data_IF_566258382150
#
_entry.id   IF_566258382150
#
_cell.length_a   1.000
_cell.length_b   1.000
_cell.length_c   1.000
_cell.angle_alpha   90.00
_cell.angle_beta   90.00
_cell.angle_gamma   90.00
#
_symmetry.space_group_name_H-M   'P 1'
#
loop_
_entity.id
_entity.type
_entity.pdbx_description
1 polymer ?
#
# COMPACT_ATOMS: atom_id res chain seq x y z
N UNK A 1 -2.16 -31.05 -14.46
CA UNK A 1 -2.82 -30.51 -15.51
C UNK A 1 -3.92 -30.23 -15.26
N UNK A 2 -3.86 -28.86 -15.68
CA UNK A 2 -5.49 -28.02 -15.76
C UNK A 2 -6.25 -29.08 -16.36
N UNK A 3 -7.55 -29.43 -15.89
CA UNK A 3 -8.53 -29.77 -16.62
C UNK A 3 -8.69 -29.77 -18.17
N UNK A 4 -9.06 -30.64 -18.82
CA UNK A 4 -9.54 -30.25 -20.29
C UNK A 4 -10.48 -28.60 -21.23
N UNK A 5 -11.25 -28.76 -19.78
CA UNK A 5 -12.16 -27.45 -19.68
C UNK A 5 -12.09 -26.03 -19.24
N UNK A 6 -10.71 -26.13 -18.76
CA UNK A 6 -9.90 -25.07 -18.26
C UNK A 6 -8.93 -24.21 -18.91
N UNK A 7 -9.02 -22.75 -19.25
CA UNK A 7 -7.71 -22.15 -20.13
C UNK A 7 -7.10 -21.10 -19.23
N UNK A 8 -7.26 -21.15 -17.86
CA UNK A 8 -6.25 -20.59 -16.76
C UNK A 8 -6.50 -21.38 -15.48
N UNK A 9 -5.77 -20.81 -14.36
CA UNK A 9 -5.82 -20.56 -13.08
C UNK A 9 -5.97 -19.54 -12.15
N UNK A 10 -6.18 -19.31 -11.34
CA UNK A 10 -5.73 -18.29 -10.19
C UNK A 10 -5.13 -18.99 -9.17
N UNK A 11 -4.20 -18.31 -8.46
CA UNK A 11 -3.17 -18.76 -7.40
C UNK A 11 -2.88 -17.53 -6.82
N UNK A 12 -2.43 -17.64 -5.42
CA UNK A 12 -1.85 -16.68 -4.58
C UNK A 12 -0.32 -16.92 -4.55
N UNK A 13 0.35 -15.53 -4.70
CA UNK A 13 1.88 -15.56 -4.42
C UNK A 13 2.57 -16.57 -3.42
N UNK A 14 1.97 -16.66 -2.43
CA UNK A 14 2.37 -17.87 -1.57
C UNK A 14 2.30 -19.22 -1.73
N UNK A 15 1.72 -19.83 -2.82
CA UNK A 15 1.51 -20.75 -3.22
C UNK A 15 2.72 -21.02 -4.25
N UNK A 16 2.70 -19.77 -4.81
CA UNK A 16 3.38 -20.13 -6.25
C UNK A 16 5.04 -19.83 -5.40
N UNK A 17 5.29 -19.16 -4.62
CA UNK A 17 6.92 -19.41 -4.11
C UNK A 17 7.05 -20.38 -3.43
N UNK A 18 6.18 -21.31 -2.59
CA UNK A 18 6.15 -22.42 -2.12
C UNK A 18 6.53 -23.98 -2.95
N UNK A 19 6.15 -23.63 -4.11
CA UNK A 19 6.31 -24.43 -5.38
C UNK A 19 6.81 -23.98 -6.79
N UNK A 20 7.81 -23.45 -6.99
CA UNK A 20 7.90 -22.30 -8.40
C UNK A 20 7.79 -22.65 -9.41
N UNK A 21 8.51 -24.56 -9.24
CA UNK A 21 8.41 -25.22 -10.30
C UNK A 21 7.69 -25.66 -11.15
N UNK A 22 6.75 -26.03 -10.52
CA UNK A 22 5.26 -26.29 -11.37
C UNK A 22 4.91 -25.31 -12.57
N UNK A 23 4.55 -23.93 -11.74
CA UNK A 23 4.40 -22.50 -12.82
C UNK A 23 5.17 -22.68 -13.85
N UNK A 24 6.34 -22.62 -13.54
CA UNK A 24 7.88 -22.64 -14.42
C UNK A 24 7.76 -23.40 -15.42
N UNK A 25 7.52 -24.92 -15.21
CA UNK A 25 7.12 -26.03 -16.51
C UNK A 25 6.25 -25.38 -17.04
N UNK A 26 4.79 -25.42 -16.60
CA UNK A 26 4.17 -24.41 -17.51
C UNK A 26 4.46 -23.34 -18.32
N UNK A 27 4.71 -22.27 -17.52
CA UNK A 27 5.20 -21.07 -18.38
C UNK A 27 6.16 -21.78 -19.72
N UNK A 28 6.93 -22.32 -19.15
CA UNK A 28 7.72 -22.61 -20.42
C UNK A 28 7.23 -23.35 -21.23
N UNK A 29 6.59 -24.51 -20.85
CA UNK A 29 5.88 -25.78 -21.90
C UNK A 29 4.47 -24.79 -23.00
N UNK A 30 4.28 -24.03 -22.21
CA UNK A 30 2.45 -23.48 -23.15
C UNK A 30 2.87 -21.90 -23.14
N UNK A 31 2.26 -21.24 -24.17
CA UNK A 31 1.88 -19.98 -24.21
C UNK A 31 0.85 -19.53 -23.23
N UNK A 32 1.35 -18.57 -22.12
CA UNK A 32 1.26 -18.41 -21.24
C UNK A 32 1.35 -17.17 -20.99
N UNK A 33 0.48 -15.91 -20.51
CA UNK A 33 -0.35 -15.02 -20.12
C UNK A 33 -0.34 -15.41 -18.63
N UNK A 34 0.64 -14.05 -17.94
CA UNK A 34 0.35 -14.31 -16.41
C UNK A 34 0.02 -12.90 -15.89
N UNK A 35 -1.05 -12.87 -15.40
CA UNK A 35 -1.53 -11.50 -14.90
C UNK A 35 -1.19 -11.42 -13.57
N UNK A 36 -0.50 -10.48 -12.47
CA UNK A 36 -0.33 -10.08 -11.46
C UNK A 36 -0.92 -9.12 -11.20
N UNK A 37 -2.19 -9.42 -10.20
CA UNK A 37 -2.85 -8.28 -9.28
C UNK A 37 -2.12 -8.01 -8.10
N UNK A 38 -1.89 -7.13 -7.77
CA UNK A 38 -2.03 -6.22 -6.93
C UNK A 38 -0.37 -6.25 -6.84
N UNK A 39 0.62 -6.24 -7.90
CA UNK A 39 1.82 -6.92 -8.11
C UNK A 39 3.10 -6.53 -7.28
N UNK A 40 2.59 -4.84 -6.43
CA UNK A 40 3.71 -4.95 -5.20
C UNK A 40 3.63 -6.01 -3.94
N UNK A 41 3.02 -6.58 -3.66
CA UNK A 41 2.98 -7.82 -2.83
C UNK A 41 3.72 -8.70 -3.52
N UNK A 42 4.23 -9.06 -4.30
CA UNK A 42 5.00 -10.00 -4.88
C UNK A 42 6.48 -9.85 -4.40
N UNK A 43 6.96 -9.24 -3.48
CA UNK A 43 7.91 -8.74 -3.34
C UNK A 43 8.11 -8.91 -1.65
N UNK A 44 6.46 -9.06 -0.51
CA UNK A 44 6.55 -8.59 0.37
C UNK A 44 7.44 -9.36 1.59
N UNK A 45 7.57 -10.77 1.12
CA UNK A 45 8.57 -11.44 1.78
C UNK A 45 10.22 -11.93 1.19
N UNK A 46 10.80 -11.67 1.32
CA UNK A 46 12.48 -11.89 0.35
C UNK A 46 12.22 -13.02 0.06
N UNK A 47 11.27 -14.09 0.18
CA UNK A 47 11.41 -15.28 -0.06
C UNK A 47 10.39 -15.66 -1.89
N UNK A 48 9.21 -14.67 -1.68
CA UNK A 48 8.30 -14.74 -2.92
C UNK A 48 8.84 -13.95 -3.47
N UNK A 49 9.57 -12.82 -3.97
CA UNK A 49 9.68 -12.13 -4.67
C UNK A 49 10.81 -13.44 -6.08
N UNK A 50 11.51 -14.26 -5.35
CA UNK A 50 12.53 -14.69 -6.54
C UNK A 50 11.69 -15.82 -6.73
N UNK A 51 10.58 -16.45 -6.01
CA UNK A 51 10.29 -17.37 -6.16
C UNK A 51 9.28 -16.96 -7.24
N UNK A 52 8.54 -15.78 -7.38
CA UNK A 52 7.34 -15.64 -8.80
C UNK A 52 8.03 -14.96 -9.70
N UNK A 53 9.53 -14.59 -9.30
CA UNK A 53 10.75 -14.55 -10.83
C UNK A 53 10.96 -15.86 -11.32
N UNK A 54 11.46 -16.85 -10.23
CA UNK A 54 11.77 -18.21 -11.29
C UNK A 54 10.37 -19.02 -11.71
N UNK A 55 9.41 -18.99 -11.39
CA UNK A 55 7.94 -19.41 -11.54
C UNK A 55 7.44 -18.95 -13.24
N UNK A 56 7.67 -17.49 -13.36
CA UNK A 56 7.24 -16.88 -14.42
C UNK A 56 8.07 -16.47 -15.50
N UNK A 57 9.45 -15.91 -15.50
CA UNK A 57 10.75 -15.92 -16.39
C UNK A 57 10.03 -15.94 -17.80
N UNK A 58 9.91 -17.64 -18.20
CA UNK A 58 9.44 -18.48 -19.04
C UNK A 58 8.38 -17.86 -19.55
N UNK A 59 7.38 -16.72 -19.02
CA UNK A 59 5.66 -16.67 -19.61
C UNK A 59 6.11 -15.68 -20.64
N UNK A 60 4.90 -15.69 -21.63
CA UNK A 60 5.43 -15.37 -23.22
C UNK A 60 4.49 -14.03 -22.89
N UNK A 61 4.04 -13.78 -22.02
CA UNK A 61 3.70 -12.50 -21.45
C UNK A 61 3.41 -12.07 -19.92
N UNK A 62 3.60 -10.83 -19.53
CA UNK A 62 3.27 -10.50 -18.42
C UNK A 62 2.68 -9.39 -18.09
N UNK A 63 1.49 -9.28 -17.37
CA UNK A 63 0.69 -8.24 -16.98
C UNK A 63 0.68 -7.95 -15.60
N UNK A 64 1.35 -6.57 -14.78
CA UNK A 64 1.26 -6.47 -13.50
C UNK A 64 -0.01 -5.56 -13.77
N UNK A 65 -0.52 -5.57 -12.65
CA UNK A 65 -1.52 -4.16 -11.90
C UNK A 65 -1.47 -4.10 -10.68
N UNK A 66 -1.45 -2.80 -10.04
CA UNK A 66 -0.83 -2.46 -8.87
C UNK A 66 -1.92 -0.47 -8.60
N UNK A 67 -2.56 -0.67 -7.68
CA UNK A 67 -2.91 0.76 -7.36
C UNK A 67 -1.83 1.73 -6.55
N UNK A 68 -0.88 1.03 -6.15
CA UNK A 68 0.41 1.20 -5.45
C UNK A 68 1.88 1.04 -5.55
N UNK A 69 2.20 1.22 -6.90
CA UNK A 69 3.26 0.69 -7.40
C UNK A 69 4.96 1.03 -6.64
N UNK A 70 4.83 1.46 -5.35
CA UNK A 70 5.50 1.24 -4.61
C UNK A 70 5.95 0.58 -3.02
N UNK A 71 6.77 0.38 -2.54
CA UNK A 71 6.61 -0.25 -1.41
C UNK A 71 7.00 0.15 0.20
N UNK A 72 6.90 -0.12 1.05
CA UNK A 72 7.81 1.11 2.40
C UNK A 72 9.04 0.83 2.62
N UNK A 73 9.71 -0.57 2.42
CA UNK A 73 11.02 -1.17 2.78
C UNK A 73 11.75 -0.86 0.96
N UNK A 74 11.68 0.04 0.15
CA UNK A 74 12.61 0.81 -0.61
C UNK A 74 12.91 -0.43 -1.98
N UNK A 75 11.84 -1.64 -1.74
CA UNK A 75 13.30 -2.84 -2.26
C UNK A 75 12.22 -2.79 -3.88
N UNK A 76 12.53 -3.07 -4.67
CA UNK A 76 12.12 -3.27 -6.24
C UNK A 76 11.16 -4.85 -6.64
N UNK A 77 9.76 -4.18 -7.16
CA UNK A 77 9.21 -4.88 -7.24
C UNK A 77 9.62 -6.09 -8.79
N UNK A 78 9.08 -7.19 -8.37
CA UNK A 78 9.67 -8.33 -8.85
C UNK A 78 8.76 -7.62 -10.58
N UNK A 79 9.13 -8.33 -11.76
CA UNK A 79 9.28 -8.02 -13.14
C UNK A 79 8.63 -6.43 -13.10
N UNK A 80 9.18 -5.67 -12.45
CA UNK A 80 8.60 -4.31 -12.99
C UNK A 80 10.28 -3.21 -13.00
N UNK A 81 9.82 -2.70 -14.38
CA UNK A 81 11.12 -2.34 -14.73
C UNK A 81 11.12 -0.43 -13.93
N UNK A 82 12.44 0.08 -13.37
CA UNK A 82 13.23 0.97 -12.90
C UNK A 82 13.66 2.22 -13.40
N UNK A 83 13.31 3.32 -13.47
CA UNK A 83 14.72 4.13 -14.23
C UNK A 83 15.38 5.25 -13.38
N UNK A 84 15.76 5.51 -13.18
CA UNK A 84 16.59 6.45 -11.98
C UNK A 84 15.97 8.28 -12.83
N UNK A 85 15.50 8.32 -11.71
CA UNK A 85 15.15 10.09 -12.07
C UNK A 85 16.00 10.93 -10.78
N UNK A 86 16.65 11.00 -10.22
CA UNK A 86 17.28 11.43 -10.13
C UNK A 86 18.26 11.12 -8.88
N UNK A 87 19.70 11.36 -8.27
CA UNK A 87 20.39 10.94 -7.07
C UNK A 87 20.34 9.59 -6.72
N UNK A 88 19.83 8.78 -7.65
CA UNK A 88 20.46 7.47 -6.81
C UNK A 88 18.32 6.94 -7.00
N UNK A 89 17.87 7.65 -7.07
CA UNK A 89 16.59 7.38 -6.77
C UNK A 89 15.24 7.15 -8.22
N UNK A 90 15.21 6.01 -7.77
CA UNK A 90 14.28 5.25 -9.07
C UNK A 90 12.69 5.29 -8.87
N UNK A 91 12.15 5.43 -9.82
CA UNK A 91 10.37 5.27 -9.93
C UNK A 91 10.33 4.12 -11.09
N UNK A 92 8.99 3.58 -10.54
CA UNK A 92 8.71 2.56 -11.62
C UNK A 92 7.53 2.97 -13.34
N UNK A 93 8.32 2.55 -13.95
CA UNK A 93 7.97 2.79 -14.97
C UNK A 93 6.56 2.05 -15.50
N UNK A 94 5.33 2.44 -15.71
CA UNK A 94 4.07 1.75 -16.03
C UNK A 94 4.26 1.69 -17.90
N UNK A 95 3.70 1.15 -18.48
CA UNK A 95 3.28 0.70 -20.04
C UNK A 95 1.70 1.65 -19.69
N UNK A 96 1.01 1.73 -18.58
CA UNK A 96 -0.46 2.49 -18.54
C UNK A 96 -0.50 3.36 -17.51
N UNK A 97 -0.97 4.06 -16.78
CA UNK A 97 -1.50 4.91 -15.71
C UNK A 97 -2.98 5.28 -15.80
N UNK A 98 -4.15 4.63 -15.03
CA UNK A 98 -5.19 4.98 -14.99
C UNK A 98 -5.16 5.99 -13.25
N UNK A 99 -5.10 7.09 -13.54
CA UNK A 99 -4.63 7.73 -12.03
C UNK A 99 -5.71 8.17 -11.31
N UNK A 100 -5.99 8.30 -10.29
CA UNK A 100 -6.84 8.91 -9.29
C UNK A 100 -7.38 9.97 -9.92
N UNK A 101 -6.96 10.95 -10.98
CA UNK A 101 -7.19 12.14 -11.40
C UNK A 101 -8.52 11.70 -12.47
N UNK A 102 -8.32 10.84 -13.11
CA UNK A 102 -8.78 10.44 -14.74
C UNK A 102 -10.36 9.26 -13.79
N UNK A 103 -9.60 8.67 -12.92
CA UNK A 103 -11.20 8.02 -12.23
C UNK A 103 -11.72 9.01 -11.56
N UNK A 104 -11.55 9.96 -11.19
CA UNK A 104 -12.37 11.38 -10.62
C UNK A 104 -13.13 11.39 -11.65
N UNK A 105 -12.48 12.19 -13.05
CA UNK A 105 -13.57 12.78 -14.16
C UNK A 105 -14.01 11.87 -14.74
N UNK A 106 -14.16 10.55 -14.34
CA UNK A 106 -14.96 9.62 -14.99
C UNK A 106 -15.75 8.99 -14.11
N UNK A 107 -15.72 9.41 -12.77
CA UNK A 107 -17.16 9.20 -11.82
C UNK A 107 -16.76 8.05 -11.33
N UNK A 108 -15.54 7.34 -11.45
CA UNK A 108 -15.26 6.11 -10.71
C UNK A 108 -15.14 5.90 -9.46
N UNK A 109 -14.63 7.25 -8.85
CA UNK A 109 -14.17 7.23 -7.59
C UNK A 109 -14.70 8.28 -6.73
N UNK A 110 -14.76 8.55 -5.47
CA UNK A 110 -15.53 9.68 -4.70
C UNK A 110 -14.46 10.47 -4.93
N UNK A 111 -14.63 11.96 -4.20
CA UNK A 111 -13.54 12.93 -3.86
C UNK A 111 -13.00 12.48 -2.51
N UNK A 112 -12.01 12.44 -2.42
CA UNK A 112 -11.32 12.07 -0.89
C UNK A 112 -10.76 13.64 -0.66
N UNK A 113 -10.92 13.68 0.97
CA UNK A 113 -10.50 14.79 1.83
C UNK A 113 -9.94 14.42 2.25
N UNK A 114 -8.16 14.94 2.59
CA UNK A 114 -7.21 14.69 3.52
C UNK A 114 -7.69 15.99 4.47
N UNK A 115 -7.99 16.00 5.61
CA UNK A 115 -7.99 16.68 7.14
C UNK A 115 -6.84 16.33 7.81
N UNK A 116 -6.00 17.15 8.17
CA UNK A 116 -5.40 17.12 9.32
C UNK A 116 -5.42 17.53 10.39
N UNK A 117 -5.48 16.70 11.47
CA UNK A 117 -5.80 16.73 12.79
C UNK A 117 -4.68 17.23 13.65
N UNK A 118 -3.82 18.37 14.61
CA UNK A 118 -2.72 17.94 15.04
C UNK A 118 -3.68 18.39 16.89
N UNK A 119 -2.83 17.83 17.46
CA UNK A 119 -3.21 18.09 19.16
C UNK A 119 -2.20 18.48 20.57
N UNK A 120 -2.16 18.54 21.53
CA UNK A 120 -1.18 18.25 22.59
C UNK A 120 -1.14 17.27 23.30
N UNK A 121 -0.12 16.55 23.09
CA UNK A 121 -0.02 14.95 23.89
C UNK A 121 0.23 15.63 25.08
N UNK A 122 0.05 15.13 26.77
CA UNK A 122 1.06 15.17 27.83
C UNK A 122 0.86 14.01 28.54
N UNK A 123 1.94 13.44 29.08
CA UNK A 123 2.62 12.18 29.50
C UNK A 123 3.08 12.23 30.88
N UNK A 124 3.64 11.39 31.54
CA UNK A 124 4.38 11.21 33.22
C UNK A 124 5.34 10.11 32.32
N UNK A 125 6.70 10.19 32.30
CA UNK A 125 7.74 9.44 32.19
C UNK A 125 7.71 8.76 33.57
N UNK A 126 8.43 7.76 33.66
CA UNK A 126 8.66 6.34 34.54
C UNK A 126 9.80 7.09 35.94
N UNK A 127 9.88 8.01 36.05
CA UNK A 127 10.36 9.44 36.75
C UNK A 127 9.68 10.11 37.69
N UNK A 128 8.74 10.10 37.06
CA UNK A 128 7.44 10.85 37.45
C UNK A 128 7.70 12.29 37.23
N UNK A 129 8.31 12.49 35.91
CA UNK A 129 8.19 14.29 35.13
C UNK A 129 7.42 13.90 33.80
N UNK A 130 6.64 15.60 34.07
CA UNK A 130 5.32 15.64 32.92
C UNK A 130 6.13 16.25 31.76
N UNK A 131 5.76 15.51 30.22
CA UNK A 131 6.40 16.25 29.30
C UNK A 131 5.04 16.36 28.27
N UNK A 132 5.28 17.47 27.71
CA UNK A 132 4.11 17.98 26.56
C UNK A 132 4.29 17.99 25.41
N UNK A 133 4.13 17.54 24.46
CA UNK A 133 4.43 18.04 22.98
C UNK A 133 3.16 17.94 21.87
N UNK A 134 3.19 19.05 20.77
CA UNK A 134 2.04 18.62 19.75
C UNK A 134 2.54 17.57 19.03
N UNK A 135 1.40 17.22 18.49
CA UNK A 135 1.48 16.20 17.32
C UNK A 135 2.39 16.47 16.27
N UNK A 136 3.00 15.74 15.29
CA UNK A 136 3.83 16.16 14.18
C UNK A 136 4.44 17.07 14.28
N UNK A 137 4.89 18.28 15.38
CA UNK A 137 5.86 18.87 15.68
C UNK A 137 7.42 18.43 14.70
N UNK A 138 8.04 18.63 13.88
CA UNK A 138 9.38 18.15 13.46
C UNK A 138 10.58 18.41 14.12
N UNK A 139 10.57 18.91 15.84
CA UNK A 139 11.16 19.40 16.68
C UNK A 139 11.75 18.71 17.54
N UNK A 140 10.45 17.66 17.99
CA UNK A 140 10.29 15.74 18.65
C UNK A 140 11.76 15.51 18.32
N UNK A 141 12.47 14.78 19.60
CA UNK A 141 12.99 13.47 19.45
C UNK A 141 12.17 12.46 19.29
N UNK A 142 12.57 11.52 18.28
CA UNK A 142 11.91 10.08 18.01
C UNK A 142 11.13 9.14 18.94
N UNK A 143 11.97 9.38 20.11
CA UNK A 143 11.57 9.25 21.85
C UNK A 143 10.38 9.89 22.11
N UNK A 144 9.85 10.98 21.55
CA UNK A 144 8.83 11.91 22.32
C UNK A 144 7.90 12.01 21.82
N UNK A 145 8.27 11.65 19.98
CA UNK A 145 7.33 12.02 19.10
C UNK A 145 6.33 10.75 19.16
N UNK A 146 6.74 9.09 19.94
CA UNK A 146 6.28 8.03 19.68
C UNK A 146 5.67 7.92 20.94
N UNK A 147 6.17 8.76 21.76
CA UNK A 147 5.45 8.82 23.67
C UNK A 147 4.19 9.45 23.04
N UNK A 148 4.62 10.71 22.27
CA UNK A 148 3.01 11.89 22.24
C UNK A 148 2.13 10.60 20.91
N UNK A 149 2.58 10.42 20.43
CA UNK A 149 1.70 9.38 19.26
C UNK A 149 1.09 8.26 20.47
N UNK A 150 1.85 7.58 21.06
CA UNK A 150 0.70 6.28 22.14
C UNK A 150 -0.36 6.67 23.04
N UNK A 151 0.66 8.36 23.64
CA UNK A 151 -0.47 9.03 24.50
C UNK A 151 -2.03 9.34 23.90
N UNK A 152 -1.56 10.43 22.82
CA UNK A 152 -2.83 10.72 21.66
C UNK A 152 -3.82 9.20 21.38
N UNK A 153 -3.28 8.06 21.02
CA UNK A 153 -3.84 7.23 20.51
C UNK A 153 -4.60 6.18 21.33
N UNK A 154 -4.26 6.38 22.67
CA UNK A 154 -4.68 5.43 24.02
C UNK A 154 -6.36 5.57 24.01
N UNK A 155 -6.89 4.36 24.35
CA UNK A 155 -8.55 4.24 24.20
C UNK A 155 -9.11 5.04 25.14
N UNK A 156 -8.53 5.59 26.27
CA UNK A 156 -9.07 6.07 27.38
C UNK A 156 -8.47 7.40 26.66
N UNK A 157 -8.21 7.89 25.93
CA UNK A 157 -7.93 9.12 25.96
C UNK A 157 -8.79 10.10 24.95
N UNK A 158 -8.95 11.48 24.88
CA UNK A 158 -10.01 11.96 24.53
C UNK A 158 -9.59 12.45 22.83
N UNK A 159 -8.66 12.22 22.51
CA UNK A 159 -8.06 12.84 21.19
C UNK A 159 -8.91 11.98 20.04
N UNK A 160 -8.85 10.68 19.86
CA UNK A 160 -9.77 10.02 19.03
C UNK A 160 -11.13 10.07 18.66
N UNK A 161 -11.83 10.69 20.32
CA UNK A 161 -12.80 10.65 20.16
C UNK A 161 -13.32 11.83 19.47
N UNK A 162 -12.24 13.25 19.53
CA UNK A 162 -12.62 14.34 19.44
C UNK A 162 -12.37 14.45 17.44
N UNK A 163 -11.32 13.92 16.74
CA UNK A 163 -11.18 13.66 15.64
C UNK A 163 -12.07 12.78 15.10
N UNK A 164 -12.89 11.93 15.29
CA UNK A 164 -13.94 11.05 15.20
C UNK A 164 -15.26 11.84 14.75
N UNK A 165 -15.67 12.61 15.96
CA UNK A 165 -16.50 13.31 16.09
C UNK A 165 -16.50 15.01 15.01
N UNK A 166 -14.86 15.12 14.64
CA UNK A 166 -14.94 16.46 14.02
C UNK A 166 -15.09 15.54 12.46
N UNK A 167 -14.56 14.69 11.82
CA UNK A 167 -14.56 13.98 10.67
C UNK A 167 -16.23 13.46 10.66
N UNK A 168 -17.07 12.88 11.31
CA UNK A 168 -18.42 12.90 11.19
C UNK A 168 -18.58 14.29 11.11
N UNK A 169 -18.89 15.21 11.55
CA UNK A 169 -19.13 16.77 11.83
C UNK A 169 -18.92 17.44 10.03
N UNK A 170 -18.04 16.80 9.34
CA UNK A 170 -17.07 17.15 7.99
C UNK A 170 -17.58 16.43 7.15
N UNK A 171 -18.41 15.24 7.19
CA UNK A 171 -19.39 14.10 6.08
C UNK A 171 -20.50 14.98 6.13
N UNK A 172 -21.38 14.66 7.67
CA UNK A 172 -22.40 15.33 7.49
C UNK A 172 -22.67 16.97 6.26
N UNK A 173 -21.69 17.69 6.78
CA UNK A 173 -21.94 19.22 6.16
C UNK A 173 -21.70 18.70 4.64
N UNK A 174 -20.74 17.87 4.21
CA UNK A 174 -20.63 17.46 2.80
C UNK A 174 -21.61 16.91 2.41
N UNK A 175 -22.18 16.12 3.10
CA UNK A 175 -23.58 15.55 2.49
C UNK A 175 -25.07 16.58 2.33
N UNK A 176 -24.85 17.59 3.14
CA UNK A 176 -25.88 18.71 3.17
C UNK A 176 -25.98 19.35 2.24
N UNK A 177 -24.31 19.52 2.21
CA UNK A 177 -24.38 20.30 0.54
C UNK A 177 -24.33 19.42 -0.90
N UNK A 178 -25.02 18.47 -0.63
CA UNK A 178 -24.74 17.75 -1.99
C UNK A 178 -23.05 17.25 -2.85
N UNK A 179 -22.31 17.63 -2.02
CA UNK A 179 -21.31 17.22 -2.66
C UNK A 179 -20.16 15.94 -2.70
N UNK A 180 -21.19 15.24 -1.37
CA UNK A 180 -20.76 13.57 -1.42
C UNK A 180 -22.47 13.08 -0.86
N UNK A 181 -23.05 11.41 -1.63
CA UNK A 181 -23.96 11.08 -1.49
C UNK A 181 -23.96 10.48 0.08
#
# INVERSE_FOLDING_TARGET
ALPPDCHGCVVTYAQVAQKPALPAARATNMRTLVIFDEIHHAGDVMSWGSGVIEAFSGAVRRLGVTGTPFRSDEARIAHVRYEEVSDGAFESVADYTYGYGDALRDGVVRPVTFATYTGRSTWTDAVGETHTAILGDSELTKAHEEMAWRTALDSDGEWIAHVMAAAWARVSQLRESGTIP
#
